data_IF_207613689710
#
_entry.id   IF_207613689710
#
_cell.length_a   1.000
_cell.length_b   1.000
_cell.length_c   1.000
_cell.angle_alpha   90.00
_cell.angle_beta   90.00
_cell.angle_gamma   90.00
#
_symmetry.space_group_name_H-M   'P 1'
#
loop_
_entity.id
_entity.type
_entity.pdbx_description
1 polymer ?
#
# COMPACT_ATOMS: atom_id res chain seq x y z
N UNK A 1 -2.13 -7.14 -8.89
CA UNK A 1 -2.86 -8.89 -8.28
C UNK A 1 -4.38 -8.29 -7.42
N UNK A 2 -5.44 -9.34 -7.56
CA UNK A 2 -6.78 -9.13 -6.90
C UNK A 2 -6.51 -9.79 -5.89
N UNK A 3 -6.75 -9.39 -4.63
CA UNK A 3 -6.27 -10.05 -2.95
C UNK A 3 -8.62 -10.59 -3.03
N UNK A 4 -9.11 -10.33 -3.75
CA UNK A 4 -10.53 -11.07 -3.97
C UNK A 4 -10.86 -11.61 -5.25
N UNK A 5 -11.16 -12.46 -5.81
CA UNK A 5 -11.46 -12.92 -7.18
C UNK A 5 -12.99 -12.92 -7.32
N UNK A 6 -13.40 -13.00 -8.85
CA UNK A 6 -14.56 -12.42 -9.06
C UNK A 6 -15.37 -13.79 -8.84
N UNK A 7 -14.86 -14.89 -8.84
CA UNK A 7 -15.30 -16.06 -8.35
C UNK A 7 -16.05 -16.02 -6.41
N UNK A 8 -15.23 -15.61 -6.02
CA UNK A 8 -15.26 -15.78 -4.21
C UNK A 8 -16.30 -14.63 -4.04
N UNK A 9 -16.35 -13.54 -4.44
CA UNK A 9 -17.50 -12.20 -4.77
C UNK A 9 -18.82 -12.84 -5.25
N UNK A 10 -18.87 -13.47 -5.84
CA UNK A 10 -20.22 -13.68 -6.67
C UNK A 10 -20.59 -15.03 -5.97
N UNK A 11 -19.74 -15.96 -5.20
CA UNK A 11 -20.28 -16.68 -4.27
C UNK A 11 -20.72 -16.18 -3.36
N UNK A 12 -20.15 -14.98 -2.49
CA UNK A 12 -20.68 -14.47 -1.38
C UNK A 12 -22.18 -13.76 -1.75
N UNK A 13 -22.08 -13.22 -2.45
CA UNK A 13 -23.01 -12.51 -2.97
C UNK A 13 -24.53 -12.67 -3.69
N UNK A 14 -24.48 -14.39 -3.76
CA UNK A 14 -25.10 -15.46 -4.23
C UNK A 14 -25.99 -14.85 -5.88
N UNK A 15 -25.04 -13.99 -6.57
CA UNK A 15 -25.80 -13.42 -7.88
C UNK A 15 -25.71 -14.24 -9.02
N UNK A 16 -25.31 -15.63 -8.90
CA UNK A 16 -24.92 -16.69 -9.80
C UNK A 16 -24.24 -15.63 -11.29
N UNK A 17 -24.89 -15.94 -12.37
CA UNK A 17 -24.31 -15.49 -13.79
C UNK A 17 -25.12 -14.20 -13.73
N UNK A 18 -26.26 -13.49 -12.88
CA UNK A 18 -26.50 -12.10 -13.38
C UNK A 18 -26.04 -11.29 -13.76
N UNK A 19 -24.88 -10.86 -13.33
CA UNK A 19 -23.96 -9.75 -13.60
C UNK A 19 -23.04 -10.25 -14.21
N UNK A 20 -22.54 -9.27 -15.50
CA UNK A 20 -20.65 -9.65 -16.10
C UNK A 20 -19.51 -9.70 -14.93
N UNK A 21 -18.85 -10.79 -15.57
CA UNK A 21 -17.50 -10.86 -15.11
C UNK A 21 -16.52 -9.29 -14.76
N UNK A 22 -17.00 -8.81 -15.91
CA UNK A 22 -16.08 -7.00 -15.62
C UNK A 22 -16.42 -6.12 -14.66
N UNK A 23 -17.80 -6.43 -14.49
CA UNK A 23 -18.91 -5.67 -13.06
C UNK A 23 -18.26 -6.03 -12.04
N UNK A 24 -18.20 -7.02 -11.58
CA UNK A 24 -17.79 -7.86 -10.68
C UNK A 24 -15.99 -7.52 -10.09
N UNK A 25 -15.26 -7.84 -11.42
CA UNK A 25 -14.22 -7.47 -11.63
C UNK A 25 -13.50 -5.95 -11.06
N UNK A 26 -14.51 -4.74 -11.57
CA UNK A 26 -14.21 -3.46 -11.09
C UNK A 26 -14.47 -3.32 -9.85
N UNK A 27 -15.66 -4.21 -9.12
CA UNK A 27 -15.74 -3.81 -7.44
C UNK A 27 -14.18 -4.39 -6.95
N UNK A 28 -14.03 -5.69 -7.19
CA UNK A 28 -12.92 -6.35 -6.80
C UNK A 28 -11.48 -5.14 -6.66
N UNK A 29 -11.50 -4.60 -7.96
CA UNK A 29 -10.07 -3.93 -8.21
C UNK A 29 -10.49 -2.43 -7.17
N UNK A 30 -11.69 -1.90 -7.36
CA UNK A 30 -11.94 -0.84 -6.16
C UNK A 30 -11.70 -1.15 -4.43
N UNK A 31 -11.51 -2.68 -4.48
CA UNK A 31 -11.62 -2.92 -3.08
C UNK A 31 -9.97 -3.24 -2.82
N UNK A 32 -9.28 -3.64 -3.73
CA UNK A 32 -7.91 -3.79 -3.45
C UNK A 32 -6.98 -2.16 -3.59
N UNK A 33 -7.97 -1.01 -4.35
CA UNK A 33 -7.35 0.75 -4.28
C UNK A 33 -7.40 0.52 -3.29
N UNK A 34 -8.46 0.54 -2.39
CA UNK A 34 -9.00 1.13 -0.74
C UNK A 34 -8.49 0.47 -0.07
N UNK A 35 -7.68 -0.85 -0.30
CA UNK A 35 -7.01 -1.76 0.93
C UNK A 35 -5.61 -1.46 1.13
N UNK A 36 -4.72 -1.96 -0.16
CA UNK A 36 -3.65 -2.19 -0.84
C UNK A 36 -2.53 -0.55 0.49
N UNK A 37 -3.40 0.37 0.28
CA UNK A 37 -2.53 1.19 0.66
C UNK A 37 -2.19 1.41 2.58
N UNK A 38 -3.64 0.52 3.02
CA UNK A 38 -3.53 0.55 4.70
C UNK A 38 -2.45 -0.77 5.12
N UNK A 39 -1.91 -1.56 3.97
CA UNK A 39 -0.86 -2.48 4.19
C UNK A 39 0.45 -2.24 4.45
N UNK A 40 1.02 -2.90 4.61
CA UNK A 40 2.52 -2.98 5.04
C UNK A 40 3.13 -2.90 3.21
N UNK A 41 3.78 -2.44 2.91
CA UNK A 41 4.01 -2.39 1.79
C UNK A 41 6.06 -2.62 1.98
N UNK A 42 6.54 -2.90 2.84
CA UNK A 42 7.85 -2.73 2.61
C UNK A 42 8.72 -1.59 2.60
N UNK A 43 7.55 -0.28 2.46
CA UNK A 43 8.59 1.09 2.32
C UNK A 43 9.29 1.46 3.43
N UNK A 44 10.05 2.93 3.74
CA UNK A 44 10.83 3.56 4.24
C UNK A 44 10.70 4.72 3.71
N UNK A 45 10.32 5.73 4.52
CA UNK A 45 10.42 7.43 3.82
C UNK A 45 11.94 7.69 4.04
N UNK A 46 12.79 8.23 3.13
CA UNK A 46 14.21 8.60 3.67
C UNK A 46 13.69 10.38 3.63
N UNK A 47 14.25 11.15 4.39
CA UNK A 47 14.41 12.41 4.60
C UNK A 47 15.02 13.43 3.50
N UNK A 48 16.09 12.73 3.92
CA UNK A 48 17.59 13.67 3.56
C UNK A 48 18.36 12.94 2.89
N UNK A 49 18.80 13.07 1.86
CA UNK A 49 20.37 12.43 0.56
C UNK A 49 21.35 13.37 0.88
N UNK A 50 22.40 12.31 0.50
CA UNK A 50 23.77 12.94 0.21
C UNK A 50 25.02 12.22 -0.75
N UNK A 51 25.83 12.65 -1.52
CA UNK A 51 26.74 11.88 -2.43
C UNK A 51 27.77 13.01 -2.03
N UNK A 52 28.81 11.53 -1.91
CA UNK A 52 30.19 11.94 -1.40
C UNK A 52 31.19 10.32 -2.16
N UNK A 53 31.85 11.13 -3.27
CA UNK A 53 32.90 9.73 -3.27
C UNK A 53 32.27 8.78 -4.36
N UNK A 54 31.16 9.38 -4.90
CA UNK A 54 29.93 8.10 -5.07
C UNK A 54 29.35 6.90 -4.60
N UNK A 55 29.27 7.32 -3.37
CA UNK A 55 28.41 6.55 -2.21
C UNK A 55 27.33 8.02 -1.89
N UNK A 56 26.52 7.28 -2.47
CA UNK A 56 24.98 7.87 -2.17
C UNK A 56 24.41 7.52 -0.18
N UNK A 57 24.26 8.07 0.39
CA UNK A 57 23.61 7.72 1.56
C UNK A 57 22.17 8.74 2.11
N UNK A 58 21.07 7.97 2.31
CA UNK A 58 19.98 8.12 2.17
C UNK A 58 19.60 8.23 3.92
N UNK A 59 18.91 9.26 4.46
CA UNK A 59 18.91 9.27 6.07
C UNK A 59 17.30 9.19 6.42
N UNK A 60 17.25 8.22 7.15
CA UNK A 60 15.46 8.51 7.80
C UNK A 60 15.55 8.91 9.48
N UNK A 61 14.31 9.46 9.41
CA UNK A 61 13.64 9.58 10.27
C UNK A 61 13.98 9.00 12.14
N UNK A 62 13.26 7.88 11.66
CA UNK A 62 13.43 6.74 12.82
C UNK A 62 14.65 5.76 12.79
N UNK A 63 14.79 4.76 13.58
CA UNK A 63 15.91 3.87 13.48
C UNK A 63 15.23 2.78 12.36
N UNK A 64 16.29 1.94 11.45
CA UNK A 64 16.51 1.07 10.68
C UNK A 64 16.57 -0.11 10.83
N UNK A 65 17.45 -0.16 12.27
CA UNK A 65 17.67 -1.45 12.47
C UNK A 65 17.04 -2.41 12.37
N UNK A 66 17.61 -3.71 11.90
CA UNK A 66 16.40 -4.77 11.93
C UNK A 66 15.31 -5.29 10.34
N UNK A 67 15.49 -3.97 9.51
CA UNK A 67 14.60 -3.67 8.46
C UNK A 67 15.63 -3.89 7.21
N UNK A 68 16.61 -3.31 7.77
CA UNK A 68 17.62 -3.45 6.33
C UNK A 68 19.05 -4.40 6.37
N UNK A 69 19.31 -5.05 5.48
CA UNK A 69 21.08 -5.55 6.05
C UNK A 69 22.24 -5.28 4.45
N UNK A 70 23.45 -5.34 4.75
CA UNK A 70 24.18 -4.78 3.55
C UNK A 70 24.29 -5.96 3.09
N UNK A 71 24.06 -6.18 1.74
CA UNK A 71 23.71 -6.55 0.42
C UNK A 71 22.19 -7.04 0.21
N UNK A 72 21.61 -6.26 0.72
CA UNK A 72 20.33 -6.41 0.08
C UNK A 72 19.98 -5.42 -1.20
N UNK A 73 19.38 -5.87 -1.87
CA UNK A 73 18.79 -5.11 -2.89
C UNK A 73 17.46 -4.61 -2.40
N UNK A 74 17.69 -2.85 -2.94
CA UNK A 74 16.25 -1.92 -2.37
C UNK A 74 15.56 -1.58 -3.98
N UNK A 75 14.64 -0.83 -3.67
CA UNK A 75 14.40 -0.22 -4.91
C UNK A 75 14.16 1.41 -3.94
N UNK A 76 15.01 2.19 -4.85
CA UNK A 76 14.92 3.69 -4.52
C UNK A 76 14.34 4.52 -5.46
N UNK A 77 13.12 5.27 -4.72
CA UNK A 77 12.76 6.62 -5.69
C UNK A 77 11.96 7.22 -5.32
N UNK A 78 12.14 8.97 -6.10
CA UNK A 78 11.41 9.82 -5.56
C UNK A 78 12.61 10.81 -4.79
N UNK A 79 13.79 10.40 -4.96
CA UNK A 79 14.81 10.86 -4.92
C UNK A 79 16.04 11.43 -6.10
N UNK A 80 15.34 11.41 -7.09
CA UNK A 80 16.00 12.08 -8.31
C UNK A 80 17.36 11.09 -8.63
N UNK A 81 17.92 11.28 -10.12
CA UNK A 81 19.43 11.10 -10.02
C UNK A 81 20.42 11.55 -9.86
N UNK A 82 21.80 10.48 -8.94
CA UNK A 82 21.63 9.86 -9.37
C UNK A 82 21.41 8.46 -8.32
N UNK A 83 20.29 8.86 -7.55
CA UNK A 83 19.70 7.72 -6.39
C UNK A 83 18.41 6.98 -6.53
N UNK A 84 18.01 7.12 -7.49
CA UNK A 84 16.28 6.35 -8.01
C UNK A 84 17.48 5.01 -8.24
N UNK A 85 16.18 3.84 -8.31
CA UNK A 85 16.63 2.45 -9.64
C UNK A 85 16.96 1.41 -8.59
N UNK A 86 17.07 0.34 -8.63
CA UNK A 86 17.23 -0.73 -8.10
C UNK A 86 18.89 -0.76 -7.25
N UNK A 87 19.44 -0.72 -6.45
CA UNK A 87 20.29 -0.35 -5.68
C UNK A 87 20.79 -1.46 -4.32
N UNK A 88 22.24 -1.68 -4.44
CA UNK A 88 22.76 -3.01 -3.28
C UNK A 88 23.13 -1.93 -2.47
N UNK A 89 22.61 -2.29 -1.09
CA UNK A 89 23.23 -1.76 0.68
C UNK A 89 24.31 -2.25 -0.14
N UNK A 90 25.05 -1.23 0.36
CA UNK A 90 27.01 -1.27 0.96
C UNK A 90 27.16 -0.83 2.43
N UNK A 91 26.49 0.16 2.87
CA UNK A 91 26.61 0.65 4.41
C UNK A 91 25.19 0.77 5.19
N UNK A 92 25.43 0.51 6.95
CA UNK A 92 23.96 0.36 7.14
C UNK A 92 24.71 1.21 8.42
N UNK A 93 23.40 2.21 9.71
CA UNK A 93 23.67 2.68 10.19
C UNK A 93 22.55 2.67 10.81
N UNK A 94 22.41 3.20 12.05
CA UNK A 94 21.03 3.89 12.83
C UNK A 94 20.12 4.18 12.33
N UNK A 95 19.99 5.04 11.40
CA UNK A 95 18.75 6.11 10.68
C UNK A 95 19.41 6.11 9.50
N UNK A 96 20.32 5.37 8.59
CA UNK A 96 20.94 5.58 6.76
C UNK A 96 21.21 4.25 6.61
N UNK A 97 21.52 4.35 5.12
CA UNK A 97 21.59 3.45 4.41
C UNK A 97 22.63 3.96 3.13
N UNK A 98 23.84 3.36 2.85
CA UNK A 98 24.83 3.59 1.41
C UNK A 98 24.60 2.65 0.86
N UNK A 99 24.94 2.80 -0.92
CA UNK A 99 24.94 2.34 -1.62
C UNK A 99 26.05 3.07 -2.44
N UNK A 100 26.23 2.50 -3.84
CA UNK A 100 26.77 2.73 -4.61
C UNK A 100 25.87 3.82 -6.15
N UNK A 101 26.15 5.27 -6.34
CA UNK A 101 26.06 5.90 -6.61
C UNK A 101 26.81 6.62 -7.73
N UNK A 102 27.15 6.87 -9.01
CA UNK A 102 27.75 7.97 -9.45
C UNK A 102 27.47 9.07 -10.09
N UNK A 103 28.33 10.01 -9.56
CA UNK A 103 27.80 11.32 -9.55
C UNK A 103 28.49 12.62 -9.01
N UNK A 104 27.55 13.85 -9.18
CA UNK A 104 28.63 15.40 -8.45
C UNK A 104 28.70 15.23 -7.05
N UNK A 105 28.97 15.13 -6.61
CA UNK A 105 29.50 15.25 -4.96
C UNK A 105 28.03 15.93 -4.21
N UNK A 106 27.64 15.80 -3.46
CA UNK A 106 26.47 16.78 -2.98
C UNK A 106 26.14 16.44 -1.21
N UNK A 107 26.32 18.19 -0.30
CA UNK A 107 26.02 17.91 0.52
C UNK A 107 24.91 17.48 1.00
N UNK A 108 24.43 16.71 2.41
CA UNK A 108 23.11 16.44 2.86
C UNK A 108 22.12 17.70 3.10
N UNK A 109 21.01 16.91 2.16
CA UNK A 109 20.21 18.33 1.71
C UNK A 109 18.40 17.22 2.02
N UNK A 110 17.51 18.19 2.59
CA UNK A 110 16.22 17.36 2.22
C UNK A 110 15.76 17.29 1.14
N UNK A 111 14.69 16.17 1.05
CA UNK A 111 14.16 15.76 -0.13
C UNK A 111 12.68 16.22 0.26
N UNK A 112 11.90 16.41 -0.70
CA UNK A 112 10.47 16.86 -0.93
C UNK A 112 10.05 16.71 -2.39
N UNK A 113 8.75 16.07 -2.56
CA UNK A 113 8.13 15.20 -1.65
C UNK A 113 9.38 14.18 -1.13
N UNK A 114 9.28 13.20 -0.32
CA UNK A 114 10.18 12.19 0.67
C UNK A 114 10.53 10.91 -0.62
N UNK A 115 11.31 10.59 -0.45
CA UNK A 115 11.79 9.68 -1.32
C UNK A 115 11.26 8.17 -0.70
N UNK A 116 11.29 7.50 -1.61
CA UNK A 116 10.86 6.03 -0.95
C UNK A 116 11.51 5.20 -1.35
N UNK A 117 12.32 4.07 -0.06
CA UNK A 117 12.81 2.99 -0.04
C UNK A 117 11.66 1.65 -0.22
N UNK A 118 12.22 0.19 -0.68
CA UNK A 118 11.44 -1.31 -0.66
C UNK A 118 12.18 -2.23 -0.87
N UNK A 119 11.89 -2.89 -0.23
CA UNK A 119 12.43 -4.43 -0.53
C UNK A 119 11.22 -5.21 -0.86
N UNK A 120 10.76 -4.87 -2.37
CA UNK A 120 9.92 -5.86 -3.18
C UNK A 120 8.90 -5.61 -2.59
N UNK A 121 7.57 -5.91 -3.04
CA UNK A 121 6.29 -6.03 -2.53
C UNK A 121 5.98 -7.17 -1.82
N UNK A 122 5.35 -7.31 -0.64
CA UNK A 122 4.72 -8.33 -0.16
C UNK A 122 3.87 -8.34 -0.57
N UNK A 123 3.43 -10.18 -0.60
CA UNK A 123 2.47 -10.69 -1.36
C UNK A 123 1.18 -11.04 -0.14
N UNK A 124 0.22 -10.78 -0.61
CA UNK A 124 -0.81 -10.62 0.42
C UNK A 124 -1.83 -11.69 -0.09
N UNK A 125 -1.95 -12.08 -1.57
CA UNK A 125 -3.03 -13.17 -1.73
C UNK A 125 -2.68 -14.27 -1.38
N UNK A 126 -2.15 -14.55 -0.10
CA UNK A 126 -2.65 -16.28 0.29
C UNK A 126 -2.98 -15.74 1.56
N UNK A 127 -2.78 -15.07 2.50
CA UNK A 127 -3.17 -14.12 3.68
C UNK A 127 -4.68 -14.06 3.83
N UNK A 128 -5.18 -15.15 4.22
CA UNK A 128 -6.75 -15.79 4.49
C UNK A 128 -7.83 -14.40 5.37
N UNK A 129 -7.02 -13.39 6.42
CA UNK A 129 -7.93 -12.40 6.97
C UNK A 129 -7.42 -10.99 5.52
N UNK A 130 -6.58 -11.14 4.84
CA UNK A 130 -6.43 -10.40 4.27
C UNK A 130 -7.42 -10.06 3.17
N UNK A 131 -7.62 -10.96 2.31
CA UNK A 131 -8.92 -11.93 2.03
C UNK A 131 -10.00 -11.50 2.07
N UNK A 132 -10.03 -11.70 3.40
CA UNK A 132 -11.63 -11.45 4.51
C UNK A 132 -12.12 -9.93 4.15
N UNK A 133 -10.93 -9.65 4.41
CA UNK A 133 -10.76 -7.87 4.79
C UNK A 133 -11.27 -7.45 2.91
N UNK A 134 -10.87 -7.61 2.15
CA UNK A 134 -10.80 -7.00 0.88
C UNK A 134 -12.61 -7.76 0.60
N UNK A 135 -12.54 -8.72 0.64
CA UNK A 135 -13.99 -9.24 0.11
C UNK A 135 -15.13 -8.62 1.03
N UNK A 136 -14.97 -8.29 2.38
CA UNK A 136 -15.63 -7.38 3.13
C UNK A 136 -16.26 -6.02 2.56
N UNK A 137 -14.82 -4.96 1.80
CA UNK A 137 -15.05 -4.06 1.38
C UNK A 137 -15.56 -4.28 -0.01
N UNK A 138 -15.25 -5.46 -0.71
CA UNK A 138 -15.83 -5.75 -2.21
C UNK A 138 -17.23 -5.83 -1.70
N UNK A 139 -18.05 -6.60 -0.66
CA UNK A 139 -19.47 -6.74 -0.76
C UNK A 139 -20.16 -5.21 -0.29
N UNK A 140 -19.22 -4.55 0.45
CA UNK A 140 -20.02 -3.04 0.72
C UNK A 140 -19.99 -1.64 -1.01
N UNK A 141 -18.76 -2.14 -0.97
CA UNK A 141 -19.04 -1.37 -2.66
C UNK A 141 -20.17 -1.88 -3.52
N UNK A 142 -19.99 -3.27 -3.82
CA UNK A 142 -21.38 -3.29 -4.35
C UNK A 142 -22.98 -3.12 -4.04
N UNK A 143 -22.95 -3.07 -2.43
CA UNK A 143 -24.29 -2.65 -2.12
C UNK A 143 -24.40 -1.50 -2.27
N UNK A 144 -23.57 -0.85 -1.99
CA UNK A 144 -23.42 0.96 -2.36
C UNK A 144 -24.28 1.11 -3.91
N UNK A 145 -23.48 0.34 -4.77
CA UNK A 145 -23.69 0.60 -6.36
C UNK A 145 -25.09 -0.36 -6.45
N UNK A 146 -25.73 -0.99 -5.86
CA UNK A 146 -27.53 -1.40 -6.30
C UNK A 146 -28.26 -0.85 -5.51
N UNK A 147 -27.57 -0.09 -4.26
CA UNK A 147 -28.80 1.18 -3.75
C UNK A 147 -28.68 1.47 -4.25
N UNK A 148 -28.31 2.67 -4.98
CA UNK A 148 -28.58 3.72 -6.12
C UNK A 148 -29.39 3.30 -7.26
N UNK A 149 -29.60 2.03 -7.85
CA UNK A 149 -29.91 1.53 -9.03
C UNK A 149 -31.11 1.02 -8.83
N UNK A 150 -31.86 0.97 -7.14
CA UNK A 150 -33.08 -0.08 -6.37
C UNK A 150 -34.34 1.55 -6.25
N UNK A 151 -34.05 2.39 -6.73
CA UNK A 151 -35.02 4.11 -6.38
C UNK A 151 -35.77 4.06 -5.43
N UNK A 152 -35.33 3.55 -4.45
CA UNK A 152 -35.49 3.71 -2.91
C UNK A 152 -35.94 5.15 -2.31
N UNK A 153 -36.31 6.06 -2.28
CA UNK A 153 -36.15 7.07 -1.56
C UNK A 153 -36.13 7.14 -0.24
N UNK A 154 -34.68 6.52 0.55
CA UNK A 154 -34.40 7.01 1.60
C UNK A 154 -33.72 7.85 1.71
N UNK A 155 -34.16 9.08 1.54
CA UNK A 155 -33.74 10.56 1.72
C UNK A 155 -32.73 10.85 3.04
N UNK A 156 -32.18 9.70 3.40
CA UNK A 156 -31.30 9.85 4.69
C UNK A 156 -29.78 9.25 4.52
N UNK A 157 -29.73 8.46 3.49
CA UNK A 157 -28.41 7.21 3.67
C UNK A 157 -28.03 7.49 1.89
N UNK A 158 -27.11 8.31 1.53
CA UNK A 158 -26.88 7.76 0.32
C UNK A 158 -25.28 6.90 0.58
N UNK A 159 -25.22 6.11 0.85
CA UNK A 159 -23.69 5.37 0.92
C UNK A 159 -22.92 6.28 0.29
N UNK A 160 -22.22 7.07 0.46
CA UNK A 160 -20.66 7.11 -0.38
C UNK A 160 -19.69 6.25 -1.64
N UNK A 161 -19.41 5.29 -2.10
CA UNK A 161 -19.29 5.12 -2.95
C UNK A 161 -17.48 4.48 -2.20
N UNK A 162 -17.36 5.99 -1.53
CA UNK A 162 -15.99 6.01 -1.08
C UNK A 162 -16.08 6.25 0.15
N UNK A 163 -16.63 5.86 1.12
CA UNK A 163 -16.37 6.44 2.62
C UNK A 163 -16.93 4.64 2.73
N UNK A 164 -16.11 3.80 3.38
CA UNK A 164 -16.68 2.87 4.36
C UNK A 164 -17.60 3.40 5.51
N UNK A 165 -17.92 2.98 6.29
CA UNK A 165 -18.92 3.11 7.29
C UNK A 165 -17.61 2.81 8.44
N UNK A 166 -17.59 3.36 9.60
CA UNK A 166 -16.98 2.93 10.87
C UNK A 166 -16.85 1.83 10.96
N UNK A 167 -17.92 1.42 10.78
CA UNK A 167 -18.14 -0.10 11.76
C UNK A 167 -17.42 -1.05 10.78
N UNK A 168 -17.16 -1.38 9.06
CA UNK A 168 -16.07 -1.28 8.26
C UNK A 168 -15.52 -1.36 8.54
N UNK A 169 -15.05 0.02 8.90
CA UNK A 169 -13.38 0.08 9.05
C UNK A 169 -13.15 -0.43 10.22
N UNK A 170 -13.84 -0.45 11.10
CA UNK A 170 -13.02 -0.56 12.55
C UNK A 170 -12.93 -2.35 12.14
N UNK A 171 -13.76 -2.95 11.62
CA UNK A 171 -13.83 -4.75 11.32
C UNK A 171 -12.43 -4.75 10.68
N UNK A 172 -12.53 -4.31 9.42
CA UNK A 172 -11.25 -4.16 8.72
C UNK A 172 -9.99 -3.98 9.52
N UNK A 173 -9.77 -3.01 9.84
CA UNK A 173 -8.44 -2.84 10.60
C UNK A 173 -8.13 -3.83 11.44
N UNK A 174 -9.33 -4.33 12.37
CA UNK A 174 -8.69 -5.58 13.32
C UNK A 174 -8.40 -6.65 12.31
N UNK A 175 -9.02 -7.47 11.36
CA UNK A 175 -8.14 -8.12 10.38
C UNK A 175 -7.11 -8.39 9.54
N UNK A 176 -6.56 -6.85 9.53
CA UNK A 176 -5.06 -6.98 8.97
C UNK A 176 -4.30 -6.23 10.05
N UNK A 177 -4.68 -6.39 11.46
CA UNK A 177 -3.89 -5.07 12.50
C UNK A 177 -2.28 -6.23 12.07
N UNK A 178 -2.31 -7.40 12.13
CA UNK A 178 -1.02 -7.73 11.89
C UNK A 178 -0.05 -7.45 10.67
N UNK A 179 -0.44 -6.50 9.61
CA UNK A 179 -0.21 -6.24 8.14
C UNK A 179 -0.39 -4.67 8.03
N UNK A 180 -1.01 -4.33 9.09
CA UNK A 180 -1.05 -2.80 8.71
C UNK A 180 0.27 -1.73 8.81
N UNK A 181 -0.25 -0.70 7.70
CA UNK A 181 1.38 0.21 7.60
C UNK A 181 0.84 1.50 8.66
N UNK A 182 2.14 1.43 8.98
CA UNK A 182 2.52 2.27 10.43
C UNK A 182 1.63 3.60 10.11
N UNK A 183 1.38 4.53 8.75
CA UNK A 183 0.97 5.51 8.11
C UNK A 183 -0.32 5.28 8.01
N UNK A 184 -0.96 4.02 8.66
CA UNK A 184 -2.10 4.01 8.07
C UNK A 184 -3.03 3.89 9.92
N UNK A 185 -1.77 4.17 10.79
CA UNK A 185 -2.55 3.76 12.10
C UNK A 185 -2.25 5.24 12.77
N UNK A 186 -1.85 6.34 12.42
CA UNK A 186 -2.14 7.41 12.63
C UNK A 186 -3.09 8.38 11.85
N UNK A 187 -4.52 7.67 12.11
CA UNK A 187 -5.41 8.78 10.84
C UNK A 187 -6.71 9.36 11.97
#
# INVERSE_FOLDING_TARGET
>A
MSLTTVAELRSTLGVGTLYPDATLQDVCDASDTVLLPMLWQNQLFNTHQSLANNVATLYFASSIFGVYYVGQTVAVTGNGLPYDGNKVITGLGANYISYDATGADQSIHAIQPLGTISVGSIDYSTDAAIQNASLMISVEIWQARTATLSGSNLVDFQPSPYRMSAQLLAKVRGLIAHALSPGSMVG
#
